data_IF_452189526658
#
_entry.id   IF_452189526658
#
_cell.length_a   1.000
_cell.length_b   1.000
_cell.length_c   1.000
_cell.angle_alpha   90.00
_cell.angle_beta   90.00
_cell.angle_gamma   90.00
#
_symmetry.space_group_name_H-M   'P 1'
#
loop_
_entity.id
_entity.type
_entity.pdbx_description
1 polymer ?
#
# COMPACT_ATOMS: atom_id res chain seq x y z
N UNK A 1 -17.33 -25.12 -3.10
CA UNK A 1 -16.88 -23.97 -3.66
C UNK A 1 -16.79 -22.90 -3.22
N UNK A 2 -15.14 -22.94 -2.25
CA UNK A 2 -14.69 -22.22 -1.50
C UNK A 2 -14.32 -20.74 -1.93
N UNK A 3 -15.66 -19.69 -1.41
CA UNK A 3 -15.64 -18.36 -1.33
C UNK A 3 -14.39 -17.69 -0.94
N UNK A 4 -12.91 -17.80 -2.08
CA UNK A 4 -12.11 -16.99 -1.82
C UNK A 4 -12.58 -15.48 -1.77
N UNK A 5 -12.71 -14.85 -0.45
CA UNK A 5 -12.93 -13.49 -0.42
C UNK A 5 -11.95 -12.90 -1.40
N UNK A 6 -12.43 -12.21 -2.40
CA UNK A 6 -11.29 -11.46 -3.20
C UNK A 6 -10.86 -10.45 -1.80
N UNK A 7 -9.71 -10.01 -1.64
CA UNK A 7 -8.85 -8.85 -0.59
C UNK A 7 -8.97 -7.66 -1.85
N UNK A 8 -10.02 -6.73 -1.83
CA UNK A 8 -10.39 -5.47 -2.36
C UNK A 8 -9.31 -4.86 -1.96
N UNK A 9 -8.13 -4.02 -1.63
CA UNK A 9 -7.28 -3.33 -1.39
C UNK A 9 -6.69 -2.73 -2.68
N UNK A 10 -6.77 -1.34 -2.41
CA UNK A 10 -5.44 -0.07 -3.11
C UNK A 10 -4.85 0.37 -2.12
N UNK A 11 -3.97 1.17 -2.70
CA UNK A 11 -2.82 1.79 -2.08
C UNK A 11 -3.49 2.50 -1.13
N UNK A 12 -5.00 3.36 -1.49
CA UNK A 12 -5.64 4.30 -0.02
C UNK A 12 -5.54 3.43 1.06
N UNK A 13 -6.40 2.01 0.99
CA UNK A 13 -6.63 1.23 1.84
C UNK A 13 -5.05 1.04 3.02
N UNK A 14 -3.65 0.65 1.92
CA UNK A 14 -2.66 0.51 2.62
C UNK A 14 -2.06 2.14 3.25
N UNK A 15 -2.10 3.01 2.69
CA UNK A 15 -1.85 4.26 3.50
C UNK A 15 -2.55 4.38 5.17
N UNK A 16 -4.12 4.11 4.99
CA UNK A 16 -4.77 4.47 6.08
C UNK A 16 -4.05 3.31 6.95
N UNK A 17 -4.27 1.89 6.50
CA UNK A 17 -4.06 0.37 7.12
C UNK A 17 -3.15 0.37 7.95
N UNK A 18 -2.06 0.51 7.36
CA UNK A 18 -0.81 -0.19 7.44
C UNK A 18 0.18 0.93 7.85
N UNK A 19 0.32 2.55 7.31
CA UNK A 19 1.59 3.58 6.98
C UNK A 19 0.85 4.45 8.37
N UNK A 20 -0.35 5.26 8.49
CA UNK A 20 -1.15 6.18 9.12
C UNK A 20 -1.38 5.35 10.67
N UNK A 21 -1.24 3.84 10.82
CA UNK A 21 -1.88 3.34 11.62
C UNK A 21 -0.49 2.72 12.19
N UNK A 22 0.52 3.57 11.76
CA UNK A 22 2.50 3.64 12.65
C UNK A 22 2.37 1.86 12.06
N UNK A 23 2.29 0.79 11.55
CA UNK A 23 2.34 -0.43 10.82
C UNK A 23 3.61 -0.86 10.43
N UNK A 24 4.04 0.18 9.80
CA UNK A 24 5.04 0.58 8.33
C UNK A 24 6.44 0.49 9.28
N UNK A 25 6.73 -0.45 7.88
CA UNK A 25 8.55 -1.26 8.91
C UNK A 25 9.32 -0.43 7.93
N UNK A 26 8.94 0.45 7.31
CA UNK A 26 10.06 1.11 5.86
C UNK A 26 10.53 -0.14 5.53
N UNK A 27 10.13 -1.44 4.91
CA UNK A 27 10.85 -2.47 3.91
C UNK A 27 10.76 -1.55 2.64
N UNK A 28 10.04 -1.28 1.98
CA UNK A 28 10.14 0.00 0.65
C UNK A 28 9.70 -1.43 -0.29
N UNK A 29 8.61 -2.64 0.34
CA UNK A 29 7.94 -3.58 -0.84
C UNK A 29 7.05 -2.90 -1.35
N UNK A 30 6.00 -1.98 -0.92
CA UNK A 30 4.90 -1.51 -1.26
C UNK A 30 5.15 -0.02 -2.43
N UNK A 31 6.63 0.21 -2.63
CA UNK A 31 7.16 0.87 -3.94
C UNK A 31 7.42 0.05 -4.75
N UNK A 32 8.33 -0.94 -4.68
CA UNK A 32 8.75 -2.15 -5.28
C UNK A 32 7.41 -2.79 -6.66
N UNK A 33 6.21 -3.03 -5.97
CA UNK A 33 5.28 -3.42 -6.90
C UNK A 33 4.06 -2.70 -6.78
N UNK A 34 4.18 -1.62 -6.56
CA UNK A 34 3.08 -0.73 -6.70
C UNK A 34 3.26 0.71 -7.85
N UNK A 35 3.42 1.85 -8.59
CA UNK A 35 3.65 2.87 -9.39
C UNK A 35 2.58 4.12 -8.81
N UNK A 36 1.56 3.49 -7.59
CA UNK A 36 1.21 4.19 -6.81
C UNK A 36 1.99 4.80 -5.34
N UNK A 37 2.73 4.22 -5.31
CA UNK A 37 3.95 4.18 -3.67
C UNK A 37 4.86 5.27 -4.10
N UNK A 38 5.16 5.53 -3.00
CA UNK A 38 6.53 6.16 -3.24
C UNK A 38 7.17 6.26 -1.85
N UNK A 39 8.48 6.80 -1.48
CA UNK A 39 9.02 7.09 0.21
C UNK A 39 9.23 8.48 0.32
N UNK A 40 9.22 8.66 1.06
CA UNK A 40 10.22 10.00 1.45
C UNK A 40 11.76 9.50 1.44
N UNK A 41 12.91 9.68 1.19
CA UNK A 41 13.83 9.42 1.17
C UNK A 41 14.76 9.75 2.42
N UNK A 42 14.40 11.25 3.07
CA UNK A 42 15.07 11.09 4.42
C UNK A 42 14.86 11.03 5.84
N UNK A 43 13.19 10.64 5.70
CA UNK A 43 12.26 9.90 6.66
C UNK A 43 11.87 8.54 6.97
N UNK A 44 12.45 7.63 5.37
CA UNK A 44 11.77 6.95 4.99
C UNK A 44 10.12 6.54 5.11
N UNK A 45 9.41 7.76 4.79
CA UNK A 45 8.23 7.58 5.53
C UNK A 45 7.62 6.93 4.17
N UNK A 46 6.99 5.93 3.63
CA UNK A 46 5.99 5.29 2.58
C UNK A 46 5.11 6.55 2.35
N UNK A 47 4.42 7.18 0.90
CA UNK A 47 3.18 7.75 1.04
C UNK A 47 2.43 7.48 0.09
N UNK A 48 1.68 7.23 -1.05
CA UNK A 48 0.22 7.46 -2.16
C UNK A 48 0.82 8.60 -3.33
N UNK A 49 1.41 8.56 -3.92
CA UNK A 49 1.13 9.32 -4.75
C UNK A 49 0.30 9.39 -5.75
N UNK A 50 -0.92 9.04 -6.22
CA UNK A 50 -1.89 9.61 -6.99
C UNK A 50 -3.45 8.29 -6.47
N UNK A 51 -4.47 8.40 -6.82
CA UNK A 51 -5.39 7.88 -6.70
C UNK A 51 -5.37 6.28 -7.58
N UNK A 52 -5.32 5.43 -6.58
CA UNK A 52 -5.06 3.60 -6.33
C UNK A 52 -6.64 3.30 -7.08
N UNK A 53 -7.63 3.06 -8.83
CA UNK A 53 -8.70 2.62 -8.53
C UNK A 53 -8.10 0.97 -8.67
N UNK A 54 -7.19 0.48 -8.61
CA UNK A 54 -6.20 -1.05 -8.89
C UNK A 54 -7.53 -1.87 -7.15
N UNK A 55 -7.84 -2.80 -7.50
CA UNK A 55 -8.32 -3.40 -6.02
C UNK A 55 -7.83 -4.70 -5.88
N UNK A 56 -6.23 -5.06 -6.79
CA UNK A 56 -5.93 -6.19 -6.87
C UNK A 56 -4.72 -6.44 -5.20
N UNK A 57 -4.67 -5.34 -4.19
CA UNK A 57 -3.64 -5.52 -3.45
C UNK A 57 -2.31 -5.61 -3.19
N UNK A 58 -1.47 -5.43 -4.42
CA UNK A 58 0.06 -5.98 -4.54
C UNK A 58 1.01 -5.33 -3.48
N UNK A 59 0.81 -3.84 -3.31
CA UNK A 59 1.23 -3.01 -2.20
C UNK A 59 1.30 -3.79 -0.76
N UNK A 60 0.35 -4.80 -0.52
CA UNK A 60 0.34 -5.01 1.14
C UNK A 60 0.86 -6.19 1.37
#
# INVERSE_FOLDING_TARGET
>A
MSNLMKIEKSSQELENEVIYAGLCIHCGSCNAFCPHMDFNEETGLAYVVDECAETVGLCY
#
